data_IF_561539104116
#
_entry.id   IF_561539104116
#
_cell.length_a   1.000
_cell.length_b   1.000
_cell.length_c   1.000
_cell.angle_alpha   90.00
_cell.angle_beta   90.00
_cell.angle_gamma   90.00
#
_symmetry.space_group_name_H-M   'P 1'
#
loop_
_entity.id
_entity.type
_entity.pdbx_description
1 polymer ?
#
# COMPACT_ATOMS: atom_id res chain seq x y z
N UNK A 1 14.09 -0.24 -2.74
CA UNK A 1 12.81 -0.27 -2.31
C UNK A 1 11.84 -0.82 -3.21
N UNK A 2 11.32 -1.21 -2.89
CA UNK A 2 10.05 -1.44 -3.29
C UNK A 2 8.97 -0.54 -3.64
N UNK A 3 7.71 -0.73 -4.22
CA UNK A 3 6.51 0.21 -5.06
C UNK A 3 5.35 -0.64 -4.82
N UNK A 4 4.60 -0.66 -3.43
CA UNK A 4 3.26 -1.38 -3.13
C UNK A 4 2.41 -0.57 -4.24
N UNK A 5 1.62 -1.27 -4.85
CA UNK A 5 0.27 -0.89 -5.80
C UNK A 5 -0.88 -1.38 -4.95
N UNK A 6 -2.05 -0.45 -5.13
CA UNK A 6 -2.64 -0.92 -4.00
C UNK A 6 -4.34 -0.11 -5.08
N UNK A 7 -5.22 -0.89 -5.28
CA UNK A 7 -6.77 -0.31 -5.59
C UNK A 7 -7.49 -0.50 -4.48
N UNK A 8 -7.70 0.79 -3.78
CA UNK A 8 -8.63 0.99 -3.11
C UNK A 8 -9.83 1.52 -2.96
N UNK A 9 -11.15 1.49 -2.22
CA UNK A 9 -11.86 1.87 -2.19
C UNK A 9 -12.07 3.55 -2.10
N UNK A 10 -13.31 3.89 -2.80
CA UNK A 10 -13.20 5.33 -2.29
C UNK A 10 -14.04 6.03 -1.26
N UNK A 11 -13.52 5.86 -0.28
CA UNK A 11 -14.01 6.21 1.11
C UNK A 11 -13.34 7.20 2.25
N UNK A 12 -13.89 7.37 3.03
CA UNK A 12 -12.83 8.23 4.11
C UNK A 12 -11.93 7.02 4.74
N UNK A 13 -10.90 7.61 5.35
CA UNK A 13 -9.77 6.65 5.97
C UNK A 13 -9.15 5.86 5.45
N UNK A 14 -9.35 5.17 3.88
CA UNK A 14 -8.91 3.98 2.94
C UNK A 14 -7.28 4.22 3.27
N UNK A 15 -6.99 5.94 2.52
CA UNK A 15 -5.74 5.61 2.49
C UNK A 15 -4.94 5.71 3.62
N UNK A 16 -5.80 6.50 4.53
CA UNK A 16 -4.97 6.20 6.27
C UNK A 16 -4.96 4.75 6.71
N UNK A 17 -5.74 3.87 6.52
CA UNK A 17 -5.75 2.38 6.84
C UNK A 17 -4.19 1.95 6.07
N UNK A 18 -4.34 2.27 4.62
CA UNK A 18 -3.25 1.43 4.25
C UNK A 18 -1.55 1.61 4.53
N UNK A 19 -1.71 3.13 4.54
CA UNK A 19 -0.13 3.78 5.23
C UNK A 19 0.06 3.23 6.42
N UNK A 20 -1.24 2.88 7.21
CA UNK A 20 -0.82 2.49 8.81
C UNK A 20 -0.40 1.19 8.78
N UNK A 21 -0.44 0.64 7.87
CA UNK A 21 -0.45 -0.77 7.43
C UNK A 21 0.92 -1.18 7.19
N UNK A 22 1.34 0.03 6.41
CA UNK A 22 2.95 -0.42 5.83
C UNK A 22 3.87 -0.03 6.84
N UNK A 23 3.21 1.11 7.87
CA UNK A 23 4.29 2.07 8.79
C UNK A 23 4.25 0.84 9.68
N UNK A 24 3.15 0.26 10.21
CA UNK A 24 3.13 -1.16 11.17
C UNK A 24 4.24 -1.98 10.67
N UNK A 25 4.56 -2.49 9.74
CA UNK A 25 5.31 -3.65 9.04
C UNK A 25 6.51 -3.14 8.84
N UNK A 26 6.82 -1.74 9.64
CA UNK A 26 8.57 -1.31 10.02
C UNK A 26 8.93 -1.18 8.89
N UNK A 27 8.39 -0.79 7.24
CA UNK A 27 8.48 -0.21 6.44
C UNK A 27 8.38 1.48 6.37
N UNK A 28 9.47 2.27 5.31
CA UNK A 28 9.56 3.73 6.02
C UNK A 28 8.88 4.68 4.55
N UNK A 29 7.81 5.03 4.23
CA UNK A 29 7.27 5.37 3.54
C UNK A 29 7.69 6.93 2.31
N UNK A 30 8.29 6.30 1.19
CA UNK A 30 9.22 7.75 0.70
C UNK A 30 8.35 8.44 -0.38
N UNK A 31 7.33 7.75 -1.40
CA UNK A 31 6.28 8.94 -1.56
C UNK A 31 5.21 7.87 -2.26
N UNK A 32 4.29 8.73 -2.47
CA UNK A 32 2.66 8.19 -2.50
C UNK A 32 2.34 8.77 -3.53
N UNK A 33 1.97 8.60 -4.41
CA UNK A 33 0.76 8.86 -6.10
C UNK A 33 -0.51 8.18 -6.04
N UNK A 34 -1.31 8.64 -5.80
CA UNK A 34 -2.94 8.34 -6.00
C UNK A 34 -3.46 9.07 -7.03
N UNK A 35 -3.95 8.23 -8.25
CA UNK A 35 -4.75 8.53 -8.88
C UNK A 35 -6.30 9.28 -8.53
N UNK A 36 -6.78 9.87 -9.24
CA UNK A 36 -8.34 10.37 -9.36
C UNK A 36 -9.01 9.18 -9.29
N UNK A 37 -9.80 9.23 -7.99
CA UNK A 37 -11.50 8.26 -7.78
C UNK A 37 -11.69 7.97 -9.44
N UNK A 38 -12.09 6.91 -9.59
CA UNK A 38 -13.03 6.49 -10.87
C UNK A 38 -13.96 5.48 -10.28
N UNK A 39 -15.10 4.87 -10.67
CA UNK A 39 -15.95 4.00 -10.38
C UNK A 39 -15.92 3.43 -9.20
N UNK A 40 -15.81 4.81 -7.91
CA UNK A 40 -15.59 4.26 -6.67
C UNK A 40 -14.74 3.21 -6.06
N UNK A 41 -13.24 3.91 -7.10
CA UNK A 41 -11.98 3.25 -6.36
C UNK A 41 -10.89 4.39 -6.77
N UNK A 42 -9.94 4.49 -6.53
CA UNK A 42 -8.69 5.09 -6.42
C UNK A 42 -7.23 4.10 -6.28
N UNK A 43 -6.60 4.53 -7.23
CA UNK A 43 -5.26 3.44 -7.46
C UNK A 43 -4.24 4.05 -7.05
N UNK A 44 -3.48 3.41 -6.04
CA UNK A 44 -2.25 4.28 -5.01
C UNK A 44 -0.73 3.73 -5.51
N UNK A 45 0.31 4.47 -5.54
CA UNK A 45 1.55 3.86 -5.68
C UNK A 45 2.51 4.12 -4.52
N UNK A 46 2.62 3.46 -3.36
CA UNK A 46 3.50 4.14 -2.69
C UNK A 46 4.71 3.59 -2.53
N UNK A 47 5.54 4.11 -2.69
CA UNK A 47 7.06 3.53 -2.78
C UNK A 47 7.78 3.63 -1.32
N UNK A 48 8.77 2.42 -1.15
CA UNK A 48 8.99 2.25 0.36
C UNK A 48 10.30 1.68 0.32
N UNK A 49 10.79 2.05 1.55
CA UNK A 49 12.20 1.49 1.96
C UNK A 49 11.72 0.27 3.04
N UNK A 50 12.61 -0.87 2.53
CA UNK A 50 12.11 -2.20 3.15
C UNK A 50 13.61 -2.48 4.12
N UNK A 51 14.79 -1.85 4.44
CA UNK A 51 15.51 -2.32 5.40
C UNK A 51 15.11 -2.35 6.25
N UNK A 52 14.43 -1.40 7.00
CA UNK A 52 14.11 -1.81 8.79
C UNK A 52 12.41 -2.78 8.28
N UNK A 53 12.26 -3.00 7.57
CA UNK A 53 10.79 -3.98 7.73
C UNK A 53 11.08 -5.24 8.11
N UNK A 54 10.14 -5.69 8.88
CA UNK A 54 10.17 -6.81 9.89
C UNK A 54 9.56 -8.17 9.03
N UNK A 55 9.36 -7.77 8.08
CA UNK A 55 8.43 -9.21 7.21
C UNK A 55 9.15 -8.85 5.58
N UNK A 56 8.51 -10.28 4.79
CA UNK A 56 8.45 -10.19 3.54
C UNK A 56 7.86 -9.10 2.47
N UNK A 57 7.89 -8.08 1.61
CA UNK A 57 6.89 -7.81 1.00
C UNK A 57 6.10 -8.65 0.29
N UNK A 58 5.99 -9.96 0.15
CA UNK A 58 4.62 -11.11 0.03
C UNK A 58 3.73 -11.19 1.46
N UNK A 59 4.31 -11.00 2.38
CA UNK A 59 3.85 -11.00 3.53
C UNK A 59 3.09 -9.75 4.40
N UNK A 60 3.57 -8.82 3.68
CA UNK A 60 2.89 -7.37 3.20
C UNK A 60 1.94 -7.10 2.96
N UNK A 61 2.02 -7.97 1.42
CA UNK A 61 1.06 -7.86 0.24
C UNK A 61 -0.57 -7.88 1.36
N UNK A 62 0.17 -9.83 1.98
CA UNK A 62 -1.02 -10.79 2.15
C UNK A 62 -1.66 -9.69 3.24
N UNK A 63 -0.82 -9.17 4.43
CA UNK A 63 -1.65 -8.29 5.15
C UNK A 63 -2.18 -7.40 4.85
N UNK A 64 -1.78 -6.47 3.55
CA UNK A 64 -2.67 -5.34 3.50
C UNK A 64 -3.94 -5.49 2.75
N UNK A 65 -3.75 -6.79 2.01
CA UNK A 65 -5.07 -7.49 1.29
C UNK A 65 -6.07 -7.83 1.86
N UNK A 66 -6.18 -7.94 3.38
CA UNK A 66 -6.56 -8.26 4.28
C UNK A 66 -7.89 -7.13 4.55
N UNK A 67 -7.26 -6.08 4.75
CA UNK A 67 -8.22 -4.52 4.88
C UNK A 67 -9.21 -4.01 4.17
N UNK A 68 -10.34 -4.48 4.51
CA UNK A 68 -11.69 -4.06 3.79
C UNK A 68 -11.51 -3.09 2.79
N UNK A 69 -11.14 -2.28 2.66
CA UNK A 69 -10.89 -0.90 1.76
C UNK A 69 -9.69 -1.63 0.81
N UNK A 70 -9.55 -2.33 0.91
CA UNK A 70 -8.31 -2.55 0.08
C UNK A 70 -8.86 -4.03 -1.39
N UNK A 71 -9.38 -3.30 -2.44
CA UNK A 71 -9.47 -4.32 -3.29
C UNK A 71 -8.69 -4.68 -3.95
N UNK A 72 -7.40 -4.86 -4.00
CA UNK A 72 -6.24 -5.82 -4.56
C UNK A 72 -4.65 -4.53 -4.07
N UNK A 73 -3.96 -5.49 -4.11
CA UNK A 73 -3.09 -4.93 -3.92
C UNK A 73 -1.65 -6.08 -4.08
N UNK A 74 -0.69 -5.61 -5.21
CA UNK A 74 0.73 -5.94 -5.13
C UNK A 74 1.77 -5.27 -5.04
N UNK A 75 3.06 -5.87 -5.09
CA UNK A 75 4.35 -5.28 -4.37
C UNK A 75 5.24 -5.49 -6.15
N UNK A 76 5.49 -4.15 -6.47
CA UNK A 76 6.96 -4.13 -8.33
C UNK A 76 7.85 -3.57 -7.16
N UNK A 77 9.11 -4.18 -7.62
CA UNK A 77 10.76 -4.12 -7.22
C UNK A 77 11.20 -3.28 -7.99
N UNK A 78 11.65 -2.17 -7.61
CA UNK A 78 12.68 -0.79 -8.42
C UNK A 78 13.52 -1.29 -8.70
N UNK A 79 13.70 -1.25 -9.95
CA UNK A 79 15.51 -1.63 -10.99
C UNK A 79 15.82 -0.42 -10.75
#
# INVERSE_FOLDING_TARGET
MITVMATLRDETGALQSLLAGISAAGASIVTINQSTPENGAALVAVTIRTDTMQMTPEELTEKLSRQRMVVGVHCGYNL
#
